data_IF_928116359248
#
_entry.id   IF_928116359248
#
_cell.length_a   1.000
_cell.length_b   1.000
_cell.length_c   1.000
_cell.angle_alpha   90.00
_cell.angle_beta   90.00
_cell.angle_gamma   90.00
#
_symmetry.space_group_name_H-M   'P 1'
#
loop_
_entity.id
_entity.type
_entity.pdbx_description
1 polymer ?
#
# COMPACT_ATOMS: atom_id res chain seq x y z
N UNK A 1 26.59 19.40 40.54
CA UNK A 1 24.70 20.15 40.14
C UNK A 1 24.04 18.94 40.50
N UNK A 2 24.72 17.46 40.63
CA UNK A 2 23.99 16.59 40.91
C UNK A 2 23.15 16.19 42.33
N UNK A 3 23.92 16.73 43.54
CA UNK A 3 23.48 16.47 44.59
C UNK A 3 22.38 17.47 45.15
N UNK A 4 21.95 18.76 44.27
CA UNK A 4 20.33 18.90 44.22
C UNK A 4 19.37 18.49 43.44
N UNK A 5 19.74 17.62 42.50
CA UNK A 5 18.74 16.54 41.79
C UNK A 5 18.33 15.83 42.40
N UNK A 6 19.41 15.06 43.30
CA UNK A 6 19.72 14.09 44.06
C UNK A 6 18.38 14.26 45.47
N UNK A 7 18.89 15.35 46.13
CA UNK A 7 18.10 16.00 47.00
C UNK A 7 16.20 16.06 46.56
N UNK A 8 15.86 16.63 45.12
CA UNK A 8 14.55 17.08 44.56
C UNK A 8 13.84 15.35 44.36
N UNK A 9 14.88 14.65 43.91
CA UNK A 9 13.75 13.25 43.76
C UNK A 9 13.75 12.28 44.74
N UNK A 10 14.35 12.72 45.99
CA UNK A 10 14.30 12.29 47.32
C UNK A 10 12.86 12.46 47.95
N UNK A 11 12.95 14.06 47.81
CA UNK A 11 12.02 14.34 48.81
C UNK A 11 10.74 14.19 47.49
N UNK A 12 10.74 14.03 46.45
CA UNK A 12 9.67 13.91 45.17
C UNK A 12 9.50 12.39 45.81
N UNK A 13 9.88 11.00 46.09
CA UNK A 13 10.01 10.08 46.51
C UNK A 13 8.70 9.93 47.46
N UNK A 14 9.12 10.47 48.60
CA UNK A 14 9.23 10.58 49.86
C UNK A 14 7.20 11.54 49.74
N UNK A 15 7.15 12.20 49.09
CA UNK A 15 5.95 12.44 48.40
C UNK A 15 5.01 11.28 47.96
N UNK A 16 5.92 10.54 47.21
CA UNK A 16 5.06 9.62 46.10
C UNK A 16 4.43 8.63 47.34
N UNK A 17 5.64 8.15 48.13
CA UNK A 17 5.30 6.98 48.95
C UNK A 17 3.66 7.42 50.10
N UNK A 18 4.11 8.84 50.71
CA UNK A 18 2.72 9.48 51.33
C UNK A 18 1.46 9.18 50.47
N UNK A 19 1.75 9.81 49.09
CA UNK A 19 0.47 9.79 48.89
C UNK A 19 -0.29 8.33 48.33
N UNK A 20 0.59 7.49 48.17
CA UNK A 20 0.20 5.88 47.43
C UNK A 20 -0.26 5.37 48.94
N UNK A 21 -0.25 5.58 50.04
CA UNK A 21 -0.20 4.94 51.69
C UNK A 21 -1.74 5.97 51.53
N UNK A 22 -2.15 7.09 51.46
CA UNK A 22 -3.07 7.43 51.68
C UNK A 22 -3.98 7.18 51.05
N UNK A 23 -3.92 6.83 49.26
CA UNK A 23 -4.79 6.23 48.60
C UNK A 23 -5.18 4.96 49.36
N UNK A 24 -4.22 4.10 49.57
CA UNK A 24 -4.78 2.98 50.22
C UNK A 24 -5.65 2.59 51.80
N UNK A 25 -5.77 4.13 52.31
CA UNK A 25 -6.65 4.74 53.24
C UNK A 25 -7.70 4.54 53.01
N UNK A 26 -8.84 4.24 54.56
CA UNK A 26 -10.37 3.87 54.04
C UNK A 26 -10.71 5.20 54.17
N UNK A 27 -9.84 6.09 54.38
CA UNK A 27 -10.63 7.13 53.79
C UNK A 27 -10.92 7.82 52.26
N UNK A 28 -10.19 7.06 51.44
CA UNK A 28 -10.09 7.29 50.14
C UNK A 28 -11.06 6.43 49.41
N UNK A 29 -11.61 5.08 50.35
CA UNK A 29 -12.42 4.07 49.65
C UNK A 29 -13.51 4.88 49.98
N UNK A 30 -14.31 5.60 50.93
CA UNK A 30 -15.10 6.23 51.39
C UNK A 30 -16.04 6.82 50.22
N UNK A 31 -15.65 6.76 49.08
CA UNK A 31 -16.89 6.77 47.87
C UNK A 31 -16.57 8.69 47.74
N UNK A 32 -17.36 9.20 46.93
CA UNK A 32 -17.05 10.50 46.16
C UNK A 32 -17.02 11.67 47.14
N UNK A 33 -17.49 11.25 48.61
CA UNK A 33 -17.71 12.53 49.20
C UNK A 33 -16.46 12.84 49.34
N UNK A 34 -14.84 12.41 49.65
CA UNK A 34 -13.93 12.46 49.82
C UNK A 34 -13.46 12.94 48.38
N UNK A 35 -13.57 13.41 47.18
CA UNK A 35 -13.15 13.34 46.35
C UNK A 35 -12.06 14.06 46.26
N UNK A 36 -12.11 15.55 47.12
CA UNK A 36 -11.14 16.97 47.55
C UNK A 36 -9.83 16.09 48.32
N UNK A 37 -10.44 15.23 49.27
CA UNK A 37 -9.08 14.23 49.73
C UNK A 37 -7.89 13.50 48.90
N UNK A 38 -8.56 13.06 47.96
CA UNK A 38 -7.92 12.47 47.05
C UNK A 38 -7.82 12.67 45.54
N UNK A 39 -7.53 13.34 45.28
CA UNK A 39 -7.28 13.74 43.77
C UNK A 39 -6.62 12.62 42.65
N UNK A 40 -5.95 11.63 42.91
CA UNK A 40 -5.51 11.04 42.25
C UNK A 40 -6.68 10.04 41.84
N UNK A 41 -7.11 9.60 42.34
CA UNK A 41 -8.13 8.61 42.38
C UNK A 41 -9.45 9.46 41.50
N UNK A 42 -9.89 10.70 41.91
CA UNK A 42 -10.53 11.37 40.87
C UNK A 42 -10.62 11.58 39.80
N UNK A 43 -9.21 12.30 39.55
CA UNK A 43 -8.73 12.58 38.31
C UNK A 43 -8.22 11.17 37.16
N UNK A 44 -8.29 10.07 37.86
CA UNK A 44 -8.50 8.76 36.79
C UNK A 44 -9.13 8.52 36.61
N UNK A 45 -10.73 8.56 36.81
CA UNK A 45 -11.73 8.37 37.22
C UNK A 45 -12.53 9.27 35.73
N UNK A 46 -12.23 10.25 36.26
CA UNK A 46 -12.45 11.69 35.18
C UNK A 46 -11.90 11.06 33.76
N UNK A 47 -10.22 11.03 33.76
CA UNK A 47 -9.60 10.99 32.60
C UNK A 47 -10.13 8.94 32.05
N UNK A 48 -10.51 8.02 32.92
CA UNK A 48 -11.11 7.33 31.90
C UNK A 48 -12.65 7.35 31.84
N UNK A 49 -13.17 8.09 31.93
CA UNK A 49 -14.67 8.64 31.56
C UNK A 49 -14.41 9.41 29.98
N UNK A 50 -13.71 10.37 30.14
CA UNK A 50 -13.39 10.93 29.04
C UNK A 50 -12.21 10.39 28.25
N UNK A 51 -11.81 9.30 28.24
CA UNK A 51 -11.16 8.03 27.23
C UNK A 51 -12.34 7.17 26.48
N UNK A 52 -12.93 6.87 27.35
CA UNK A 52 -13.99 6.21 27.33
C UNK A 52 -15.32 6.48 26.21
N UNK A 53 -15.63 7.85 26.78
CA UNK A 53 -16.25 8.53 25.40
C UNK A 53 -15.31 9.11 24.16
N UNK A 54 -14.56 9.87 24.13
CA UNK A 54 -13.65 9.55 23.20
C UNK A 54 -13.78 8.80 21.90
N UNK A 55 -13.36 7.63 22.74
CA UNK A 55 -13.16 6.35 22.33
C UNK A 55 -14.36 6.11 21.31
N UNK A 56 -15.32 5.94 21.55
CA UNK A 56 -16.10 5.50 21.20
C UNK A 56 -17.00 6.79 19.95
N UNK A 57 -16.72 7.97 20.19
CA UNK A 57 -16.81 9.02 19.03
C UNK A 57 -15.63 8.62 18.10
N UNK A 58 -14.74 8.70 18.55
CA UNK A 58 -13.43 8.42 17.07
C UNK A 58 -13.66 7.05 16.46
N UNK A 59 -14.37 6.27 16.93
CA UNK A 59 -14.87 4.98 16.31
C UNK A 59 -15.91 4.90 15.37
N UNK A 60 -16.68 6.20 15.58
CA UNK A 60 -18.26 6.32 15.02
C UNK A 60 -18.06 7.59 13.68
N UNK A 61 -17.42 8.75 14.28
CA UNK A 61 -16.89 9.45 13.02
C UNK A 61 -16.00 9.63 12.20
N UNK A 62 -14.76 8.93 13.14
CA UNK A 62 -13.36 8.89 12.09
C UNK A 62 -13.33 7.72 11.65
N UNK A 63 -13.10 6.39 12.23
CA UNK A 63 -13.15 4.78 11.79
C UNK A 63 -14.24 4.27 10.70
N UNK A 64 -15.53 4.47 11.14
CA UNK A 64 -16.33 4.06 10.76
C UNK A 64 -16.78 4.58 9.18
N UNK A 65 -16.49 6.12 9.31
CA UNK A 65 -16.36 7.32 8.20
C UNK A 65 -14.86 6.86 6.92
N UNK A 66 -14.02 6.69 7.63
CA UNK A 66 -12.49 5.99 7.28
C UNK A 66 -12.67 4.99 6.20
N UNK A 67 -13.13 3.69 6.96
CA UNK A 67 -13.10 2.38 6.72
C UNK A 67 -14.24 2.82 5.18
N UNK A 68 -15.34 3.66 5.08
CA UNK A 68 -16.30 3.31 4.67
C UNK A 68 -15.94 4.12 3.39
N UNK A 69 -14.92 5.42 2.96
CA UNK A 69 -14.47 6.14 2.18
C UNK A 69 -13.49 5.86 1.54
N UNK A 70 -12.49 5.89 2.10
CA UNK A 70 -10.78 5.09 1.88
C UNK A 70 -11.00 4.16 0.32
N UNK A 71 -11.98 3.13 0.34
CA UNK A 71 -11.37 1.93 -0.64
C UNK A 71 -12.03 3.18 -2.16
N UNK A 72 -13.25 4.08 -1.74
CA UNK A 72 -13.63 4.55 -2.90
C UNK A 72 -12.95 5.58 -3.10
N UNK A 73 -12.25 6.21 -2.31
CA UNK A 73 -11.13 7.28 -2.50
C UNK A 73 -9.84 6.57 -3.49
N UNK A 74 -9.27 5.69 -3.17
CA UNK A 74 -8.12 4.50 -3.55
C UNK A 74 -8.58 4.10 -5.02
N UNK A 75 -9.77 4.21 -5.01
CA UNK A 75 -10.44 3.73 -6.54
C UNK A 75 -10.28 4.38 -7.39
N UNK A 76 -11.22 5.89 -6.72
CA UNK A 76 -11.25 7.29 -7.57
C UNK A 76 -9.57 7.67 -8.28
N UNK A 77 -8.70 7.72 -7.27
CA UNK A 77 -7.49 8.15 -7.53
C UNK A 77 -6.48 7.02 -8.59
N UNK A 78 -6.93 5.57 -8.67
CA UNK A 78 -6.43 4.68 -9.10
C UNK A 78 -6.58 4.77 -10.53
N UNK A 79 -7.97 4.25 -10.74
CA UNK A 79 -8.68 3.99 -11.86
C UNK A 79 -9.01 4.98 -12.92
N UNK A 80 -9.05 6.69 -12.29
CA UNK A 80 -9.59 7.52 -13.13
C UNK A 80 -8.44 8.73 -13.26
N UNK A 81 -8.21 9.14 -11.78
CA UNK A 81 -6.68 9.47 -12.21
C UNK A 81 -5.46 9.90 -12.74
N UNK A 82 -5.36 8.18 -12.78
CA UNK A 82 -3.84 7.58 -13.46
C UNK A 82 -3.81 7.64 -14.51
N UNK A 83 -2.89 8.38 -15.41
CA UNK A 83 -2.41 8.34 -16.61
C UNK A 83 -1.84 7.17 -17.23
N UNK A 84 -1.76 6.62 -18.00
CA UNK A 84 -1.17 5.84 -19.05
C UNK A 84 -0.01 5.56 -18.73
N UNK A 85 0.90 6.03 -18.83
CA UNK A 85 2.11 6.53 -19.05
C UNK A 85 2.53 5.88 -17.39
N UNK A 86 1.99 6.50 -16.47
CA UNK A 86 2.10 6.45 -14.84
C UNK A 86 1.61 5.10 -14.47
N UNK A 87 0.82 4.30 -14.94
CA UNK A 87 0.33 2.84 -14.98
C UNK A 87 1.44 2.06 -15.08
N UNK A 88 2.11 2.34 -16.43
CA UNK A 88 3.39 1.47 -17.13
C UNK A 88 4.63 1.40 -15.68
N UNK A 89 4.92 3.10 -15.45
CA UNK A 89 5.93 3.32 -14.36
C UNK A 89 5.88 2.54 -12.96
N UNK A 90 4.74 2.52 -12.09
CA UNK A 90 4.25 2.07 -11.20
C UNK A 90 4.04 0.60 -11.53
N UNK A 91 3.85 0.08 -12.46
CA UNK A 91 4.13 -1.37 -12.78
C UNK A 91 5.45 -1.92 -13.09
N UNK A 92 6.79 -1.05 -13.53
CA UNK A 92 8.16 -1.32 -13.91
C UNK A 92 8.69 -1.02 -12.32
N UNK A 93 8.03 -1.16 -11.58
CA UNK A 93 8.74 -0.56 -9.80
C UNK A 93 9.38 -2.45 -9.73
N UNK A 94 8.61 -3.01 -10.02
CA UNK A 94 8.26 -4.18 -9.58
C UNK A 94 9.35 -5.03 -10.65
N UNK A 95 10.75 -5.55 -10.34
CA UNK A 95 11.82 -6.48 -10.92
C UNK A 95 11.08 -7.41 -12.05
N UNK A 96 10.02 -7.95 -10.95
CA UNK A 96 9.38 -9.32 -12.04
C UNK A 96 8.21 -8.82 -12.57
N UNK A 97 7.86 -7.68 -12.40
CA UNK A 97 6.66 -7.61 -13.52
C UNK A 97 6.98 -6.85 -14.70
N UNK A 98 8.72 -6.24 -14.83
CA UNK A 98 8.98 -5.26 -15.74
C UNK A 98 9.65 -6.30 -16.84
N UNK A 99 10.17 -7.35 -16.17
CA UNK A 99 10.68 -8.10 -17.12
C UNK A 99 9.85 -8.82 -17.95
N UNK A 100 8.38 -9.11 -17.03
CA UNK A 100 7.53 -9.94 -17.61
C UNK A 100 7.27 -8.91 -19.20
N UNK A 101 7.18 -7.57 -18.80
CA UNK A 101 6.59 -6.59 -19.84
C UNK A 101 7.41 -6.59 -20.88
N UNK A 102 8.73 -6.10 -20.09
CA UNK A 102 9.78 -6.18 -21.68
C UNK A 102 9.40 -7.05 -22.40
N UNK A 103 9.40 -8.82 -22.01
CA UNK A 103 9.85 -9.80 -22.42
C UNK A 103 8.63 -9.70 -23.64
N UNK A 104 6.84 -9.35 -23.08
CA UNK A 104 5.40 -9.26 -23.92
C UNK A 104 5.74 -8.27 -25.09
N UNK A 105 6.36 -7.04 -24.72
CA UNK A 105 6.90 -5.59 -25.26
C UNK A 105 7.98 -6.58 -26.76
N UNK A 106 8.76 -7.06 -26.56
CA UNK A 106 9.18 -7.30 -27.29
C UNK A 106 8.61 -9.05 -27.98
N UNK A 107 8.23 -9.61 -27.58
CA UNK A 107 7.30 -11.05 -28.43
C UNK A 107 5.95 -10.59 -29.58
N UNK A 108 5.84 -9.35 -29.14
CA UNK A 108 4.65 -8.73 -29.94
C UNK A 108 4.94 -7.78 -30.97
N UNK A 109 5.94 -7.03 -30.77
CA UNK A 109 6.62 -6.55 -31.82
C UNK A 109 7.29 -7.92 -33.30
N UNK A 110 7.83 -9.00 -32.42
CA UNK A 110 8.16 -9.92 -33.14
C UNK A 110 6.88 -10.87 -33.82
N UNK A 111 6.18 -10.64 -33.91
CA UNK A 111 4.66 -11.42 -34.06
C UNK A 111 3.91 -10.51 -35.43
N UNK A 112 4.40 -9.28 -34.83
CA UNK A 112 3.91 -8.23 -35.71
C UNK A 112 4.34 -7.97 -37.28
N UNK A 113 5.89 -8.01 -36.87
CA UNK A 113 6.53 -8.22 -38.32
C UNK A 113 6.39 -9.58 -38.64
N UNK A 114 6.76 -10.46 -38.37
CA UNK A 114 5.70 -11.90 -38.90
C UNK A 114 4.83 -12.14 -39.80
N UNK A 115 3.86 -11.25 -38.76
CA UNK A 115 2.67 -11.31 -39.80
C UNK A 115 2.69 -9.96 -40.89
N UNK A 116 3.57 -9.18 -41.11
CA UNK A 116 3.44 -8.34 -41.99
C UNK A 116 4.70 -9.27 -43.15
N UNK A 117 5.24 -9.85 -43.10
CA UNK A 117 6.38 -10.62 -43.71
C UNK A 117 5.81 -11.69 -44.24
N UNK A 118 5.04 -12.37 -43.73
CA UNK A 118 3.84 -13.41 -44.05
C UNK A 118 2.85 -12.66 -45.01
N UNK A 119 2.28 -12.03 -45.06
CA UNK A 119 0.60 -10.90 -46.07
C UNK A 119 2.27 -10.78 -46.98
N UNK A 120 3.24 -10.02 -47.34
CA UNK A 120 4.11 -10.06 -47.99
C UNK A 120 4.35 -11.02 -48.64
N UNK A 121 4.47 -12.25 -48.23
CA UNK A 121 5.06 -13.47 -48.99
C UNK A 121 3.74 -14.24 -49.74
N UNK A 122 2.88 -13.92 -48.98
CA UNK A 122 1.33 -14.53 -49.73
C UNK A 122 1.23 -13.19 -51.33
N UNK A 123 1.51 -12.20 -51.05
CA UNK A 123 0.60 -11.50 -51.74
C UNK A 123 2.39 -11.62 -53.31
N UNK A 124 2.92 -11.95 -52.57
CA UNK A 124 4.10 -12.48 -53.43
C UNK A 124 4.50 -14.21 -53.63
N UNK A 125 3.08 -14.59 -54.36
CA UNK A 125 3.34 -16.06 -54.62
C UNK A 125 4.37 -15.99 -56.13
N UNK A 126 5.71 -16.41 -55.66
CA UNK A 126 6.56 -16.42 -56.78
C UNK A 126 5.84 -16.75 -58.12
N UNK A 127 6.31 -16.43 -59.04
CA UNK A 127 6.54 -16.32 -60.46
C UNK A 127 6.86 -18.32 -61.01
N UNK A 128 5.75 -19.53 -60.86
CA UNK A 128 6.23 -20.50 -61.52
C UNK A 128 7.23 -20.14 -62.44
N UNK A 129 8.80 -20.70 -61.99
CA UNK A 129 9.80 -20.99 -63.15
C UNK A 129 9.06 -21.38 -64.65
N UNK A 130 8.50 -21.13 -65.24
CA UNK A 130 8.05 -21.40 -66.44
C UNK A 130 8.65 -22.68 -66.91
N UNK A 131 8.04 -23.64 -67.51
CA UNK A 131 8.67 -25.21 -67.97
C UNK A 131 9.38 -24.84 -68.82
N UNK A 132 10.95 -24.75 -68.51
CA UNK A 132 11.56 -24.58 -69.71
C UNK A 132 11.60 -25.68 -71.00
N UNK A 133 11.16 -25.32 -71.97
CA UNK A 133 10.83 -26.73 -73.43
C UNK A 133 12.08 -26.87 -73.52
N UNK A 134 12.38 -28.07 -73.50
CA UNK A 134 13.38 -28.99 -73.97
C UNK A 134 13.49 -28.63 -75.33
N UNK A 135 14.36 -27.89 -76.13
CA UNK A 135 14.14 -27.45 -77.46
C UNK A 135 15.12 -28.22 -77.81
N UNK A 136 14.49 -29.53 -78.53
CA UNK A 136 15.44 -30.69 -79.13
C UNK A 136 16.43 -29.42 -80.58
N UNK A 137 17.42 -29.84 -79.98
CA UNK A 137 18.51 -29.47 -81.22
C UNK A 137 18.94 -30.68 -81.90
N UNK A 138 19.05 -31.59 -82.24
CA UNK A 138 19.04 -32.16 -83.28
C UNK A 138 18.20 -32.96 -83.87
N UNK A 139 18.14 -33.07 -85.22
CA UNK A 139 17.74 -34.08 -86.21
C UNK A 139 18.74 -35.21 -86.92
N UNK A 140 18.03 -35.84 -87.49
CA UNK A 140 18.52 -36.63 -89.11
C UNK A 140 19.72 -38.02 -88.80
N UNK A 141 18.51 -39.19 -88.89
CA UNK A 141 19.08 -39.81 -89.94
C UNK A 141 20.01 -41.41 -89.10
N UNK A 142 19.12 -41.96 -90.19
CA UNK A 142 19.44 -43.76 -89.62
C UNK A 142 19.06 -44.51 -88.75
#
# INVERSE_FOLDING_TARGET
MDARYASMYTDRLSILKLRIMALKSKRCRAGPQSEVFCPEAFLNVVADKLAYTSAMFINIELLDQFFYQFPREIDSRLLYDLDRKEIIEFARENPVVRRHLDLQERKDKLEEVMKQLNSLSTLRADPQPAPRRHRGLFGSVF
#
